data_IF_715044482004
#
_entry.id   IF_715044482004
#
_cell.length_a   1.000
_cell.length_b   1.000
_cell.length_c   1.000
_cell.angle_alpha   90.00
_cell.angle_beta   90.00
_cell.angle_gamma   90.00
#
_symmetry.space_group_name_H-M   'P 1'
#
loop_
_entity.id
_entity.type
_entity.pdbx_description
1 polymer ?
#
# COMPACT_ATOMS: atom_id res chain seq x y z
N UNK A 1 -18.55 -7.16 -8.06
CA UNK A 1 -18.47 -5.97 -8.15
C UNK A 1 -17.47 -5.12 -7.18
N UNK A 2 -16.83 -4.12 -7.23
CA UNK A 2 -16.18 -3.54 -6.75
C UNK A 2 -17.01 -2.11 -5.21
N UNK A 3 -16.60 -2.38 -4.05
CA UNK A 3 -17.03 -1.58 -3.15
C UNK A 3 -16.66 -0.34 -3.09
N UNK A 4 -17.57 1.15 -2.88
CA UNK A 4 -16.80 2.63 -2.43
C UNK A 4 -15.69 2.18 -1.02
N UNK A 5 -15.42 3.54 -0.77
CA UNK A 5 -14.67 3.85 0.49
C UNK A 5 -15.79 3.32 1.77
N UNK A 6 -15.57 2.84 2.70
CA UNK A 6 -16.29 2.18 3.65
C UNK A 6 -16.75 3.72 4.29
N UNK A 7 -16.28 4.56 4.27
CA UNK A 7 -17.05 6.35 4.60
C UNK A 7 -16.46 7.36 3.58
N UNK A 8 -17.24 8.36 3.90
CA UNK A 8 -16.64 9.51 2.55
C UNK A 8 -17.05 9.35 0.88
N UNK A 9 -16.65 10.32 0.61
CA UNK A 9 -16.89 10.15 -1.71
C UNK A 9 -15.87 9.42 -2.22
N UNK A 10 -16.39 8.89 -3.25
CA UNK A 10 -15.88 8.50 -4.38
C UNK A 10 -14.99 9.72 -4.86
N UNK A 11 -13.87 10.01 -5.15
CA UNK A 11 -13.21 10.90 -5.61
C UNK A 11 -12.16 10.71 -6.89
N UNK A 12 -13.13 10.95 -7.90
CA UNK A 12 -12.18 10.14 -9.29
C UNK A 12 -10.88 11.05 -8.95
N UNK A 13 -9.58 10.33 -9.23
CA UNK A 13 -8.62 11.23 -9.17
C UNK A 13 -8.46 11.58 -10.41
N UNK A 14 -8.30 12.73 -11.46
CA UNK A 14 -7.90 12.75 -13.31
C UNK A 14 -6.17 12.70 -12.81
N UNK A 15 -5.79 12.12 -11.98
CA UNK A 15 -4.24 11.47 -12.11
C UNK A 15 -4.32 10.18 -12.91
N UNK A 16 -5.14 9.75 -13.42
CA UNK A 16 -5.37 8.66 -13.82
C UNK A 16 -5.64 8.90 -15.81
N UNK A 17 -6.27 10.12 -15.64
CA UNK A 17 -7.44 10.32 -17.01
C UNK A 17 -8.60 10.18 -16.24
N UNK A 18 -9.91 10.59 -17.30
CA UNK A 18 -11.09 10.40 -16.84
C UNK A 18 -11.90 8.35 -16.53
N UNK A 19 -11.18 8.07 -17.81
CA UNK A 19 -11.24 6.39 -17.56
C UNK A 19 -10.04 5.71 -16.66
N UNK A 20 -9.29 6.33 -16.09
CA UNK A 20 -8.58 5.65 -15.49
C UNK A 20 -7.27 5.10 -16.20
N UNK A 21 -7.23 5.09 -17.36
CA UNK A 21 -6.19 5.31 -18.31
C UNK A 21 -6.33 5.99 -19.51
N UNK A 22 -6.44 7.47 -18.91
CA UNK A 22 -5.78 8.24 -20.07
C UNK A 22 -6.42 8.32 -21.68
N UNK A 23 -8.36 8.00 -21.72
CA UNK A 23 -8.91 7.76 -22.91
C UNK A 23 -8.59 6.55 -23.37
N UNK A 24 -7.75 6.12 -23.32
CA UNK A 24 -6.82 4.87 -23.81
C UNK A 24 -7.93 3.48 -23.55
N UNK A 25 -8.88 3.36 -22.77
CA UNK A 25 -9.88 2.28 -22.43
C UNK A 25 -11.21 2.91 -23.37
N UNK A 26 -11.03 4.35 -23.73
CA UNK A 26 -12.13 4.29 -24.79
C UNK A 26 -12.15 4.31 -26.08
N UNK A 27 -10.67 4.57 -26.24
CA UNK A 27 -10.16 4.00 -27.87
C UNK A 27 -9.88 2.40 -28.10
N UNK A 28 -10.29 1.52 -26.97
CA UNK A 28 -9.97 0.38 -26.92
C UNK A 28 -11.38 -0.48 -26.35
N UNK A 29 -12.39 0.13 -26.68
CA UNK A 29 -13.94 -0.70 -25.83
C UNK A 29 -13.53 -2.05 -26.16
N UNK A 30 -13.89 -2.87 -25.28
CA UNK A 30 -14.08 -3.85 -24.77
C UNK A 30 -15.32 -4.04 -24.24
N UNK A 31 -16.21 -5.37 -24.76
CA UNK A 31 -17.51 -5.77 -24.16
C UNK A 31 -16.87 -6.47 -23.01
N UNK A 32 -17.31 -6.24 -22.20
CA UNK A 32 -17.28 -6.47 -21.05
C UNK A 32 -18.15 -7.34 -20.56
N UNK A 33 -17.49 -8.71 -20.64
CA UNK A 33 -17.88 -9.56 -20.49
C UNK A 33 -17.77 -11.24 -19.36
N UNK A 34 -18.47 -11.52 -19.45
CA UNK A 34 -18.07 -12.77 -18.05
C UNK A 34 -17.67 -12.55 -16.94
N UNK A 35 -18.38 -11.24 -16.60
CA UNK A 35 -17.87 -10.54 -15.08
C UNK A 35 -18.16 -12.12 -14.16
N UNK A 36 -17.34 -12.19 -13.20
CA UNK A 36 -17.55 -12.56 -11.86
C UNK A 36 -19.25 -12.47 -11.34
N UNK A 37 -20.05 -12.62 -11.22
CA UNK A 37 -21.31 -11.80 -10.23
C UNK A 37 -21.44 -11.99 -9.26
N UNK A 38 -20.15 -12.85 -8.57
CA UNK A 38 -19.86 -12.40 -7.12
C UNK A 38 -19.41 -10.94 -6.59
N UNK A 39 -20.01 -10.82 -5.46
CA UNK A 39 -19.05 -9.23 -5.00
C UNK A 39 -17.65 -9.47 -4.68
N UNK A 40 -16.19 -8.92 -4.54
CA UNK A 40 -15.20 -9.04 -4.32
C UNK A 40 -14.67 -9.53 -3.57
N UNK A 41 -15.68 -9.27 -1.82
CA UNK A 41 -15.54 -10.03 -0.55
C UNK A 41 -15.57 -11.23 -0.34
N UNK A 42 -16.98 -11.82 -1.32
CA UNK A 42 -17.22 -13.30 -1.30
C UNK A 42 -16.53 -13.82 -2.68
N UNK A 43 -15.55 -12.89 -3.31
CA UNK A 43 -14.64 -13.71 -4.34
C UNK A 43 -13.55 -14.30 -3.15
N UNK A 44 -13.47 -13.03 -2.71
CA UNK A 44 -11.78 -13.57 -1.92
C UNK A 44 -11.94 -14.72 -0.48
N UNK A 45 -12.90 -14.81 -0.46
CA UNK A 45 -13.46 -15.55 0.76
C UNK A 45 -13.36 -17.23 -0.28
N UNK A 46 -13.74 -17.46 -1.47
CA UNK A 46 -13.62 -18.41 -2.36
C UNK A 46 -12.49 -18.67 -2.71
N UNK A 47 -11.32 -17.60 -3.15
CA UNK A 47 -10.54 -17.78 -3.29
C UNK A 47 -9.57 -18.12 -2.31
N UNK A 48 -9.62 -17.96 -1.38
CA UNK A 48 -9.22 -18.18 -0.08
C UNK A 48 -9.25 -19.79 0.33
N UNK A 49 -10.49 -19.97 0.06
CA UNK A 49 -10.92 -21.66 0.25
C UNK A 49 -10.61 -22.97 -0.44
N UNK A 50 -10.04 -22.14 -2.03
CA UNK A 50 -9.87 -22.84 -3.08
C UNK A 50 -8.09 -22.73 -2.93
N UNK A 51 -7.42 -21.80 -2.52
CA UNK A 51 -6.36 -22.09 -2.37
C UNK A 51 -5.54 -21.33 -1.41
N UNK A 52 -5.78 -22.45 -0.22
CA UNK A 52 -4.76 -21.65 0.62
C UNK A 52 -3.26 -21.73 0.70
N UNK A 53 -2.73 -20.83 1.32
CA UNK A 53 -1.13 -20.57 1.18
C UNK A 53 -1.61 -19.46 -0.25
N UNK A 54 -2.25 -19.51 -0.91
CA UNK A 54 -2.12 -17.96 -1.95
C UNK A 54 -1.65 -16.99 -1.19
N UNK A 55 -0.97 -15.88 -1.83
CA UNK A 55 -0.87 -14.71 -1.88
C UNK A 55 -1.95 -13.63 -2.42
N UNK A 56 -2.10 -12.82 -1.28
CA UNK A 56 -2.88 -11.89 -1.93
C UNK A 56 -2.39 -10.24 -2.22
N UNK A 57 -2.35 -9.64 -3.40
CA UNK A 57 -2.03 -8.37 -3.30
C UNK A 57 -2.67 -6.92 -3.78
N UNK A 58 -2.71 -6.46 -2.76
CA UNK A 58 -3.89 -5.07 -2.47
C UNK A 58 -2.92 -3.83 -2.69
N UNK A 59 -3.74 -3.18 -4.41
CA UNK A 59 -2.99 -1.87 -4.93
C UNK A 59 -3.69 -1.00 -4.95
N UNK A 60 -4.63 -1.04 -3.85
CA UNK A 60 -5.97 0.34 -4.26
C UNK A 60 -6.51 0.53 -2.84
N UNK A 61 -7.73 0.80 -2.81
CA UNK A 61 -8.40 1.12 -1.81
C UNK A 61 -8.94 -0.41 -1.16
N UNK A 62 -8.70 -0.80 0.02
CA UNK A 62 -8.45 -1.51 1.15
C UNK A 62 -10.42 -2.26 1.64
N UNK A 63 -10.94 -1.37 0.91
CA UNK A 63 -12.34 -1.71 1.76
C UNK A 63 -12.63 -2.77 1.27
N UNK A 64 -12.31 -3.64 -0.03
CA UNK A 64 -12.68 -4.57 -0.14
C UNK A 64 -12.50 -5.51 0.80
N UNK A 65 -10.95 -5.35 0.97
CA UNK A 65 -9.85 -6.28 1.80
C UNK A 65 -10.97 -6.42 3.98
N UNK A 66 -11.01 -4.97 4.08
CA UNK A 66 -11.90 -4.94 5.31
C UNK A 66 -13.42 -5.57 5.07
N UNK A 67 -13.72 -5.29 3.85
CA UNK A 67 -15.09 -5.97 4.14
C UNK A 67 -14.75 -7.60 3.86
N UNK A 68 -14.08 -8.25 3.70
CA UNK A 68 -13.92 -9.48 3.65
C UNK A 68 -12.87 -10.10 4.98
N UNK A 69 -11.98 -9.50 5.74
CA UNK A 69 -11.95 -9.77 7.00
C UNK A 69 -13.08 -9.47 7.79
N UNK A 70 -14.13 -8.47 7.89
CA UNK A 70 -15.35 -8.27 9.04
C UNK A 70 -16.43 -9.35 8.28
N UNK A 71 -16.48 -10.04 7.60
CA UNK A 71 -17.72 -10.62 6.83
C UNK A 71 -17.18 -12.56 7.24
N UNK A 72 -15.93 -12.98 6.44
CA UNK A 72 -15.54 -14.11 5.80
C UNK A 72 -13.94 -14.16 6.82
N UNK A 73 -14.08 -13.88 8.33
CA UNK A 73 -12.66 -14.15 8.74
C UNK A 73 -11.82 -15.71 8.16
N UNK A 74 -12.50 -16.36 8.80
CA UNK A 74 -12.32 -17.75 8.38
C UNK A 74 -11.71 -18.02 7.48
N UNK A 75 -11.83 -17.80 6.05
CA UNK A 75 -11.34 -17.70 5.10
C UNK A 75 -10.08 -16.97 4.72
N UNK A 76 -10.26 -15.80 5.10
CA UNK A 76 -9.06 -14.95 5.15
C UNK A 76 -8.00 -15.64 5.76
N UNK A 77 -8.16 -16.26 6.57
CA UNK A 77 -6.72 -16.72 7.64
C UNK A 77 -6.04 -18.00 6.51
N UNK A 78 -6.74 -17.97 5.34
CA UNK A 78 -5.99 -19.05 4.66
C UNK A 78 -5.14 -18.95 3.70
N UNK A 79 -5.11 -17.12 3.05
CA UNK A 79 -3.62 -16.73 2.64
C UNK A 79 -2.34 -16.75 3.74
N UNK A 80 -1.60 -16.93 2.68
CA UNK A 80 -0.26 -17.02 3.78
C UNK A 80 0.06 -15.90 4.26
N UNK A 81 -0.07 -15.01 3.07
CA UNK A 81 0.27 -13.14 3.42
C UNK A 81 -0.84 -12.39 2.43
N UNK A 82 -0.82 -11.22 2.95
CA UNK A 82 -1.50 -10.02 2.34
C UNK A 82 -0.40 -9.03 2.11
N UNK A 83 0.25 -8.74 0.72
CA UNK A 83 1.12 -7.48 0.46
C UNK A 83 0.30 -6.50 -0.44
N UNK A 84 0.40 -5.04 0.55
CA UNK A 84 -0.19 -3.96 0.59
C UNK A 84 0.50 -2.99 0.19
N UNK A 85 0.65 -2.34 -1.18
CA UNK A 85 1.28 -1.04 -1.93
C UNK A 85 0.31 -0.27 -1.31
N UNK A 86 0.18 0.51 -0.20
CA UNK A 86 -0.66 1.66 0.32
C UNK A 86 0.72 2.17 2.12
N UNK A 87 0.20 3.42 2.25
CA UNK A 87 0.29 4.03 3.26
C UNK A 87 1.63 4.81 2.87
N UNK A 88 2.03 5.59 3.96
CA UNK A 88 3.56 7.01 3.84
C UNK A 88 3.51 6.83 5.10
N UNK A 89 5.01 6.98 5.97
CA UNK A 89 5.29 7.14 7.15
C UNK A 89 5.50 8.52 7.06
N UNK A 90 6.56 9.29 5.63
CA UNK A 90 7.07 10.81 5.61
C UNK A 90 6.43 11.70 4.90
N UNK A 91 5.17 11.42 4.40
CA UNK A 91 4.37 12.50 3.40
C UNK A 91 3.62 11.57 2.34
N UNK A 92 2.36 12.10 2.10
CA UNK A 92 1.18 11.38 1.64
C UNK A 92 1.61 11.95 -0.15
N UNK A 93 0.90 11.15 -0.84
CA UNK A 93 1.05 11.57 -2.78
C UNK A 93 -0.59 11.95 -3.07
N UNK A 94 -1.57 12.42 -1.91
CA UNK A 94 -2.76 12.55 -2.56
C UNK A 94 -2.87 14.03 -1.89
N UNK A 95 -3.04 14.17 -0.17
CA UNK A 95 -2.54 15.08 0.30
C UNK A 95 -1.03 15.03 0.87
N UNK A 96 -0.41 16.55 1.15
CA UNK A 96 0.42 16.66 1.90
C UNK A 96 1.45 15.30 3.39
N UNK A 97 0.08 14.87 3.61
CA UNK A 97 0.10 13.46 4.45
C UNK A 97 -0.55 12.48 4.34
N UNK A 98 -1.69 12.23 3.56
CA UNK A 98 -2.61 11.23 3.24
C UNK A 98 -1.87 10.63 1.87
N UNK A 99 -1.55 9.11 2.04
CA UNK A 99 -1.30 8.17 0.75
C UNK A 99 -2.95 8.46 -0.14
N UNK A 100 -2.52 8.03 -1.10
CA UNK A 100 -3.73 7.92 -2.51
C UNK A 100 -4.67 6.73 -1.88
N UNK A 101 -4.64 5.58 -1.76
CA UNK A 101 -5.32 4.47 -1.26
C UNK A 101 -5.74 4.67 -0.07
N UNK A 102 -5.20 5.16 0.96
CA UNK A 102 -5.53 5.43 2.16
C UNK A 102 -6.52 6.56 2.51
N UNK A 103 -6.06 7.60 1.84
CA UNK A 103 -7.02 8.41 1.81
C UNK A 103 -8.19 8.52 1.55
N UNK A 104 -8.32 7.67 0.58
CA UNK A 104 -10.24 7.57 -0.24
C UNK A 104 -10.49 6.70 1.32
N UNK A 105 -10.05 5.31 1.77
CA UNK A 105 -10.44 4.40 2.64
C UNK A 105 -9.09 4.04 4.34
N UNK A 106 -8.91 5.22 4.77
CA UNK A 106 -8.25 4.65 6.28
C UNK A 106 -9.17 3.89 7.51
N UNK A 107 -10.18 4.35 7.17
CA UNK A 107 -11.07 3.00 8.26
C UNK A 107 -10.93 1.72 7.31
N UNK A 108 -10.44 1.22 6.59
CA UNK A 108 -10.19 -0.06 6.03
C UNK A 108 -8.90 -0.74 6.43
N UNK A 109 -7.82 0.43 6.46
CA UNK A 109 -6.62 -0.08 6.87
C UNK A 109 -6.88 -0.48 7.99
N UNK A 110 -7.24 0.50 8.91
CA UNK A 110 -7.13 0.11 10.56
C UNK A 110 -8.05 -1.64 10.89
N UNK A 111 -9.44 -1.64 10.06
CA UNK A 111 -10.16 -2.73 10.47
C UNK A 111 -9.14 -3.69 9.68
N UNK A 112 -8.52 -4.35 8.66
CA UNK A 112 -7.52 -4.74 8.06
C UNK A 112 -6.32 -5.19 9.17
N UNK A 113 -5.90 -4.29 9.96
CA UNK A 113 -4.23 -4.15 10.53
C UNK A 113 -4.90 -5.07 11.88
N UNK A 114 -6.54 -4.71 12.62
CA UNK A 114 -7.12 -5.02 13.52
C UNK A 114 -6.84 -6.80 14.14
N UNK A 115 -7.16 -7.38 12.41
CA UNK A 115 -7.12 -8.55 12.62
C UNK A 115 -5.80 -9.25 13.57
N UNK A 116 -5.48 -10.41 14.81
CA UNK A 116 -4.76 -10.83 15.21
C UNK A 116 -4.81 -11.96 15.01
N UNK A 117 -5.06 -12.35 13.98
CA UNK A 117 -5.18 -13.74 13.88
C UNK A 117 -5.30 -14.06 12.20
N UNK A 118 -4.49 -14.71 11.54
CA UNK A 118 -4.57 -14.54 9.91
C UNK A 118 -3.46 -14.93 9.49
N UNK A 119 -3.45 -13.85 7.76
CA UNK A 119 -2.01 -14.18 7.55
C UNK A 119 -1.32 -13.32 7.95
N UNK A 120 0.26 -13.08 6.97
CA UNK A 120 1.12 -12.13 7.64
C UNK A 120 0.80 -10.80 6.52
N UNK A 121 0.69 -9.89 7.54
CA UNK A 121 0.27 -8.99 6.72
C UNK A 121 1.62 -7.85 6.09
N UNK A 122 1.53 -7.60 5.08
CA UNK A 122 2.89 -6.54 4.81
C UNK A 122 2.86 -5.52 4.17
N UNK A 123 2.84 -4.57 4.52
CA UNK A 123 2.75 -3.14 4.17
C UNK A 123 3.71 -2.26 3.31
N UNK A 124 3.74 -2.37 2.11
CA UNK A 124 5.18 -1.29 1.47
C UNK A 124 4.20 -0.39 1.18
N UNK A 125 5.29 0.62 2.46
CA UNK A 125 4.85 2.19 2.27
C UNK A 125 5.37 3.05 1.02
N UNK A 126 4.77 3.65 0.57
CA UNK A 126 5.17 4.86 -0.49
C UNK A 126 7.09 5.08 -0.59
N UNK A 127 7.13 5.35 1.30
CA UNK A 127 8.80 5.88 1.48
C UNK A 127 9.70 4.43 0.96
N UNK A 128 9.16 3.44 1.07
CA UNK A 128 9.82 2.04 0.71
C UNK A 128 10.59 1.99 -0.61
N UNK A 129 10.00 2.45 -1.58
CA UNK A 129 10.08 2.56 -2.92
C UNK A 129 10.48 3.82 -4.04
N UNK A 130 10.18 4.84 -3.07
CA UNK A 130 10.53 6.16 -4.00
C UNK A 130 11.91 6.38 -5.07
N UNK A 131 12.66 5.31 -4.67
CA UNK A 131 13.54 5.43 -5.79
C UNK A 131 13.10 4.00 -6.94
N UNK A 132 12.36 3.64 -6.52
CA UNK A 132 11.56 2.92 -7.76
C UNK A 132 11.46 3.69 -9.33
N UNK A 133 11.72 3.85 -9.97
CA UNK A 133 10.82 5.41 -10.32
C UNK A 133 11.32 5.09 -12.28
N UNK A 134 10.57 5.87 -12.92
CA UNK A 134 10.99 5.85 -14.63
C UNK A 134 10.79 7.01 -14.85
N UNK A 135 11.83 7.29 -15.96
CA UNK A 135 11.47 8.57 -16.72
C UNK A 135 10.78 8.12 -18.67
N UNK A 136 10.97 9.78 -19.12
CA UNK A 136 10.47 9.62 -20.65
C UNK A 136 11.46 8.23 -21.09
N UNK A 137 12.48 8.02 -20.92
CA UNK A 137 13.59 7.28 -21.87
C UNK A 137 13.50 6.11 -21.84
N UNK A 138 12.87 5.44 -20.34
CA UNK A 138 12.99 4.37 -19.82
C UNK A 138 11.40 4.06 -20.59
N UNK A 139 10.09 5.13 -20.84
CA UNK A 139 9.30 4.75 -20.90
C UNK A 139 9.60 4.50 -23.02
N UNK A 140 10.42 5.18 -23.44
CA UNK A 140 10.37 5.07 -24.64
C UNK A 140 11.19 3.83 -25.37
N UNK A 141 12.19 3.34 -24.45
CA UNK A 141 13.24 1.96 -24.65
C UNK A 141 12.11 0.63 -24.06
N UNK A 142 10.70 1.10 -23.47
CA UNK A 142 9.74 -0.25 -23.49
C UNK A 142 9.00 -0.23 -24.53
N UNK A 143 8.62 0.86 -25.05
CA UNK A 143 7.78 0.88 -26.01
C UNK A 143 7.90 0.49 -27.13
N UNK A 144 9.74 0.72 -27.62
CA UNK A 144 9.99 0.38 -28.98
C UNK A 144 10.50 -1.59 -28.98
N UNK A 145 9.93 -1.99 -28.07
CA UNK A 145 9.67 -3.73 -27.80
C UNK A 145 9.00 -4.19 -29.01
N UNK A 146 8.04 -3.23 -28.84
CA UNK A 146 6.97 -3.73 -29.63
C UNK A 146 5.53 -4.74 -29.29
N UNK A 147 5.74 -4.97 -28.36
CA UNK A 147 4.53 -6.42 -27.32
C UNK A 147 3.18 -5.63 -27.62
N UNK A 148 2.59 -6.66 -27.53
CA UNK A 148 0.67 -5.74 -27.83
C UNK A 148 0.14 -5.15 -26.51
N UNK A 149 0.89 -5.89 -25.50
CA UNK A 149 0.77 -5.23 -24.21
C UNK A 149 1.01 -4.10 -24.14
N UNK A 150 2.63 -3.81 -24.38
CA UNK A 150 3.17 -2.43 -24.58
C UNK A 150 2.69 -1.26 -25.30
N UNK A 151 2.14 -1.62 -26.12
CA UNK A 151 1.80 -0.67 -27.38
C UNK A 151 0.36 -0.11 -26.68
N UNK A 152 -0.27 -0.92 -25.88
CA UNK A 152 -1.30 -0.57 -25.55
C UNK A 152 -1.45 0.46 -24.10
N UNK A 153 -0.46 -0.04 -23.08
CA UNK A 153 -0.01 1.13 -22.38
C UNK A 153 0.67 2.04 -22.33
N UNK A 154 1.63 2.06 -23.50
CA UNK A 154 2.74 2.78 -23.54
C UNK A 154 2.08 4.62 -24.00
N UNK A 155 1.11 4.92 -24.79
CA UNK A 155 0.19 6.28 -24.52
C UNK A 155 0.13 6.53 -22.60
N UNK A 156 -0.40 5.75 -22.27
CA UNK A 156 -0.81 5.84 -20.58
C UNK A 156 0.19 6.01 -19.92
N UNK A 157 0.87 5.33 -19.84
CA UNK A 157 2.62 5.65 -19.16
C UNK A 157 3.28 7.13 -19.64
N UNK A 158 3.64 7.45 -20.96
CA UNK A 158 4.27 8.31 -21.20
C UNK A 158 3.30 9.82 -21.14
N UNK A 159 1.86 9.94 -20.51
CA UNK A 159 1.13 10.73 -20.04
C UNK A 159 1.46 11.16 -18.66
N UNK A 160 1.18 9.08 -18.05
CA UNK A 160 1.57 9.59 -16.73
C UNK A 160 2.84 10.28 -16.24
N UNK A 161 4.06 9.56 -16.98
CA UNK A 161 5.67 10.28 -16.71
C UNK A 161 5.65 11.59 -17.01
N UNK A 162 5.07 11.57 -18.43
CA UNK A 162 5.25 13.42 -18.68
C UNK A 162 4.33 14.41 -18.33
N UNK A 163 3.28 14.00 -17.86
CA UNK A 163 2.41 15.33 -16.86
C UNK A 163 3.16 16.28 -16.41
N UNK A 164 3.14 17.44 -16.82
CA UNK A 164 3.68 18.79 -16.45
C UNK A 164 3.62 18.86 -15.18
N UNK A 165 3.25 18.57 -14.17
CA UNK A 165 3.58 19.03 -13.04
C UNK A 165 4.81 18.44 -12.50
N UNK A 166 5.37 17.41 -12.94
CA UNK A 166 6.94 17.20 -12.67
C UNK A 166 7.47 18.29 -12.54
N UNK A 167 7.86 18.83 -13.12
CA UNK A 167 8.80 19.99 -12.60
C UNK A 167 8.80 21.30 -11.96
N UNK A 168 7.29 21.32 -11.20
CA UNK A 168 7.00 22.65 -10.78
C UNK A 168 6.94 21.90 -9.32
N UNK A 169 6.76 20.36 -9.16
CA UNK A 169 7.34 19.96 -7.67
C UNK A 169 8.61 19.72 -7.78
N UNK A 170 9.32 19.32 -8.54
CA UNK A 170 11.35 19.24 -8.51
C UNK A 170 11.28 17.47 -9.27
N UNK A 171 10.16 17.11 -9.67
CA UNK A 171 10.22 15.59 -10.50
C UNK A 171 10.04 15.62 -11.51
N UNK A 172 11.27 14.78 -12.03
CA UNK A 172 11.77 14.04 -13.48
C UNK A 172 11.57 12.75 -13.44
N UNK A 173 10.98 12.29 -12.66
CA UNK A 173 10.59 10.40 -12.58
C UNK A 173 9.21 10.18 -11.94
N UNK A 174 8.72 9.38 -12.67
CA UNK A 174 7.54 8.96 -11.71
C UNK A 174 7.52 7.29 -10.87
N UNK A 175 6.91 7.60 -10.16
CA UNK A 175 6.93 6.59 -8.95
C UNK A 175 6.05 5.23 -9.66
N UNK A 176 6.20 4.47 -9.78
CA UNK A 176 5.17 2.65 -9.85
C UNK A 176 5.49 1.93 -8.86
N UNK A 177 4.54 2.63 -7.74
CA UNK A 177 4.32 1.93 -6.25
C UNK A 177 3.47 0.42 -7.03
N UNK A 178 3.03 0.23 -7.52
CA UNK A 178 1.88 -0.37 -8.06
C UNK A 178 3.34 -2.26 -8.34
N UNK A 179 4.07 -1.23 -9.26
CA UNK A 179 4.80 -2.42 -9.99
C UNK A 179 5.80 -2.68 -8.94
N UNK A 180 6.26 -1.95 -8.04
CA UNK A 180 7.60 -2.31 -7.20
C UNK A 180 6.88 -3.47 -5.88
N UNK A 181 5.18 -3.20 -5.36
CA UNK A 181 4.73 -4.09 -4.78
C UNK A 181 4.25 -5.09 -5.23
N UNK A 182 4.37 -5.87 -6.60
CA UNK A 182 3.92 -6.85 -7.52
C UNK A 182 5.02 -7.54 -7.15
N UNK A 183 6.60 -6.99 -7.57
CA UNK A 183 7.85 -7.27 -8.19
C UNK A 183 8.30 -8.13 -6.70
N UNK A 184 8.08 -7.04 -5.65
CA UNK A 184 8.30 -7.95 -4.09
C UNK A 184 7.65 -9.18 -3.67
N UNK A 185 6.12 -8.91 -3.86
CA UNK A 185 5.26 -9.82 -3.62
C UNK A 185 5.20 -10.92 -4.24
N UNK A 186 6.36 -11.00 -5.49
CA UNK A 186 6.69 -12.29 -6.28
C UNK A 186 8.19 -12.79 -5.39
N UNK A 187 9.03 -11.44 -5.44
CA UNK A 187 10.24 -12.41 -4.55
C UNK A 187 10.93 -10.83 -3.33
N UNK A 188 10.09 -11.46 -1.99
CA UNK A 188 10.71 -10.79 -0.81
C UNK A 188 11.31 -10.84 -0.15
N UNK A 189 12.39 -11.31 -0.97
CA UNK A 189 13.92 -11.08 -0.40
C UNK A 189 14.50 -9.72 -0.96
N UNK A 190 13.62 -9.14 -1.66
CA UNK A 190 14.36 -8.01 -2.71
C UNK A 190 14.19 -6.93 -1.70
N UNK A 191 13.44 -7.02 -0.27
CA UNK A 191 13.58 -5.82 0.83
C UNK A 191 13.51 -6.18 2.05
N UNK A 192 14.00 -5.11 2.81
CA UNK A 192 14.43 -5.27 4.48
C UNK A 192 13.27 -5.12 5.16
N UNK A 193 12.68 -5.62 5.89
CA UNK A 193 11.40 -5.86 6.30
C UNK A 193 11.53 -5.27 8.54
N UNK A 194 10.89 -5.05 8.36
CA UNK A 194 10.34 -4.34 10.38
C UNK A 194 9.72 -4.81 10.69
N UNK A 195 9.03 -5.19 12.08
CA UNK A 195 7.52 -5.36 12.48
C UNK A 195 7.36 -4.29 12.93
N UNK A 196 5.75 -3.69 12.96
CA UNK A 196 5.68 -2.59 13.25
C UNK A 196 3.75 -1.97 13.76
N UNK A 197 3.53 -1.51 14.86
CA UNK A 197 2.60 -0.84 14.54
C UNK A 197 2.25 -0.07 13.70
N UNK A 198 1.25 -0.02 12.52
CA UNK A 198 0.37 1.32 12.38
C UNK A 198 -0.88 1.22 12.33
N UNK A 199 -1.16 2.71 12.13
CA UNK A 199 -2.00 3.19 12.34
C UNK A 199 -2.86 4.07 11.39
N UNK A 200 -4.13 4.50 10.92
CA UNK A 200 -4.13 5.28 9.61
C UNK A 200 -4.95 6.30 10.48
N UNK A 201 -5.13 7.79 10.21
CA UNK A 201 -6.21 8.50 10.81
C UNK A 201 -6.93 8.78 9.51
N UNK A 202 -8.41 8.82 10.37
CA UNK A 202 -10.12 8.16 10.23
C UNK A 202 -10.92 9.70 10.13
N UNK A 203 -12.05 9.96 9.31
CA UNK A 203 -12.62 10.51 9.53
C UNK A 203 -12.40 11.90 8.71
N UNK A 204 -12.64 12.96 8.52
CA UNK A 204 -13.33 14.04 7.39
C UNK A 204 -11.64 15.19 7.74
N UNK A 205 -10.90 15.00 8.73
CA UNK A 205 -9.78 15.56 8.77
C UNK A 205 -9.10 16.31 7.73
N UNK A 206 -7.74 17.41 7.90
CA UNK A 206 -6.94 17.16 6.85
C UNK A 206 -5.97 16.53 7.26
N UNK A 207 -5.58 15.52 8.26
CA UNK A 207 -4.90 14.51 7.93
C UNK A 207 -5.34 13.19 7.67
N UNK A 208 -6.56 13.29 7.28
CA UNK A 208 -7.77 11.88 6.57
C UNK A 208 -6.34 10.92 5.99
N UNK A 209 -6.55 9.45 6.52
CA UNK A 209 -5.55 8.76 5.49
C UNK A 209 -3.78 9.09 5.50
N UNK A 210 -3.21 10.12 6.92
CA UNK A 210 -1.73 9.79 7.02
C UNK A 210 -1.88 8.47 7.76
N UNK A 211 -0.94 8.10 7.93
CA UNK A 211 -0.46 6.39 8.77
C UNK A 211 0.64 7.14 9.79
N UNK A 212 0.47 6.53 11.00
CA UNK A 212 1.45 6.55 11.64
C UNK A 212 2.06 5.09 11.81
N UNK A 213 3.46 4.74 11.00
CA UNK A 213 3.90 3.94 11.06
C UNK A 213 5.04 3.83 12.50
N UNK A 214 5.09 3.28 13.59
CA UNK A 214 5.95 3.03 14.53
C UNK A 214 6.51 1.98 14.12
N UNK A 215 8.04 1.77 14.00
CA UNK A 215 9.08 0.87 14.20
C UNK A 215 10.02 1.04 15.46
N UNK A 216 10.29 1.93 15.68
CA UNK A 216 11.01 2.00 16.97
C UNK A 216 9.88 2.07 18.17
N UNK A 217 11.11 1.76 19.57
CA UNK A 217 10.52 1.85 20.98
C UNK A 217 9.68 3.17 20.97
N UNK A 218 10.29 3.87 20.80
CA UNK A 218 9.81 5.84 21.10
C UNK A 218 8.83 5.58 20.33
N UNK A 219 8.57 5.68 18.96
CA UNK A 219 7.81 5.36 18.21
C UNK A 219 6.38 4.72 18.59
N UNK A 220 6.82 3.98 19.15
CA UNK A 220 5.32 3.27 19.54
C UNK A 220 4.93 3.32 21.19
N UNK A 221 5.33 4.21 21.85
CA UNK A 221 4.89 5.11 22.74
C UNK A 221 4.37 6.08 22.33
N UNK A 222 4.89 7.00 21.90
CA UNK A 222 4.39 8.18 21.34
C UNK A 222 2.68 8.03 20.70
N UNK A 223 2.48 7.02 20.20
CA UNK A 223 1.46 6.43 19.48
C UNK A 223 0.15 5.75 20.09
N UNK A 224 0.79 5.20 21.73
CA UNK A 224 -0.37 4.91 22.27
C UNK A 224 -0.18 5.04 23.64
N UNK A 225 0.65 5.87 24.36
CA UNK A 225 0.67 6.55 25.48
C UNK A 225 -0.25 7.91 25.48
N UNK A 226 -0.87 8.56 26.76
CA UNK A 226 -1.67 9.79 26.85
C UNK A 226 -0.64 10.59 27.43
N UNK A 227 -0.71 11.40 26.95
CA UNK A 227 0.10 12.83 27.33
C UNK A 227 0.38 12.79 29.06
N UNK A 228 -0.62 12.06 30.05
CA UNK A 228 -0.24 12.16 31.63
C UNK A 228 0.91 10.86 31.26
N UNK A 229 0.91 9.69 30.85
CA UNK A 229 0.96 8.24 31.00
C UNK A 229 2.42 8.96 30.38
N UNK A 230 2.54 9.80 29.39
CA UNK A 230 4.42 10.29 28.38
C UNK A 230 5.10 11.11 29.28
N UNK A 231 4.31 11.81 30.41
CA UNK A 231 4.53 13.33 31.69
C UNK A 231 5.12 12.06 32.15
N UNK A 232 4.43 10.89 32.89
CA UNK A 232 4.85 10.28 34.12
C UNK A 232 6.32 9.17 34.04
N UNK A 233 6.31 9.02 32.75
CA UNK A 233 7.48 8.31 32.05
C UNK A 233 8.77 9.03 32.02
N UNK A 234 8.87 10.36 31.45
CA UNK A 234 9.68 11.28 31.68
C UNK A 234 9.92 11.68 32.99
N UNK A 235 9.48 11.85 33.75
CA UNK A 235 9.57 12.14 35.42
C UNK A 235 10.75 10.87 35.85
N UNK A 236 9.79 9.99 35.92
CA UNK A 236 10.22 7.89 36.15
C UNK A 236 11.82 7.54 35.65
N UNK A 237 12.61 8.77 34.31
CA UNK A 237 13.59 8.05 33.99
C UNK A 237 14.89 8.17 34.61
N UNK A 238 14.80 9.12 35.14
CA UNK A 238 15.75 9.58 35.98
C UNK A 238 15.95 9.81 37.38
N UNK A 239 14.64 9.23 38.14
CA UNK A 239 14.05 9.03 39.44
C UNK A 239 14.04 7.36 39.94
N UNK A 240 13.63 6.74 38.97
CA UNK A 240 13.54 5.38 39.22
C UNK A 240 13.89 4.63 37.35
N UNK A 241 14.76 4.40 37.57
CA UNK A 241 14.55 3.01 35.80
C UNK A 241 13.65 1.78 35.75
N UNK A 242 13.81 1.40 37.11
CA UNK A 242 12.93 0.45 36.93
C UNK A 242 11.37 0.46 36.58
N UNK A 243 10.92 1.39 37.23
CA UNK A 243 9.69 2.19 37.01
C UNK A 243 9.28 2.39 35.81
N UNK A 244 10.68 3.12 35.18
CA UNK A 244 10.46 3.36 33.83
C UNK A 244 9.96 2.65 32.35
N UNK A 245 10.99 1.09 32.63
CA UNK A 245 11.09 0.24 31.94
C UNK A 245 9.91 -0.79 32.17
N UNK A 246 9.01 -1.00 33.71
CA UNK A 246 7.98 -1.70 33.63
C UNK A 246 6.64 -0.67 32.93
N UNK A 247 6.57 0.11 32.92
CA UNK A 247 5.96 1.46 32.51
C UNK A 247 5.56 1.39 31.13
N UNK A 248 6.88 1.02 29.53
CA UNK A 248 6.97 1.21 29.19
C UNK A 248 6.64 -0.24 28.61
N UNK A 249 6.89 -1.50 29.08
CA UNK A 249 6.46 -2.42 29.00
C UNK A 249 5.00 -3.09 28.72
N UNK A 250 4.21 -2.62 30.01
CA UNK A 250 2.80 -1.67 30.35
C UNK A 250 2.38 -1.92 28.93
N UNK A 251 3.30 -0.82 28.79
CA UNK A 251 2.25 0.20 26.99
C UNK A 251 2.39 -0.60 26.00
N UNK A 252 3.75 -1.18 25.81
CA UNK A 252 3.74 -2.18 24.63
C UNK A 252 3.17 -3.48 24.13
N UNK A 253 2.10 -3.97 25.36
CA UNK A 253 1.43 -5.08 25.54
C UNK A 253 -0.26 -4.30 25.39
N UNK A 254 -0.46 -3.16 25.32
CA UNK A 254 -1.64 -2.41 25.10
C UNK A 254 -1.96 -2.74 23.12
N UNK A 255 -0.76 -2.58 22.62
CA UNK A 255 -1.03 -2.63 20.76
C UNK A 255 0.15 -3.04 20.93
N UNK A 256 0.31 -4.26 20.63
CA UNK A 256 1.43 -4.90 19.92
C UNK A 256 1.00 -4.72 18.14
N UNK A 257 2.60 -5.17 17.78
CA UNK A 257 3.30 -4.79 16.40
C UNK A 257 1.98 -5.22 15.36
N UNK A 258 1.29 -4.98 14.18
CA UNK A 258 0.10 -5.11 13.72
C UNK A 258 0.59 -5.59 11.89
N UNK A 259 1.45 -5.68 11.31
CA UNK A 259 2.35 -5.69 10.11
C UNK A 259 3.76 -6.03 10.15
N UNK A 260 4.43 -6.39 9.65
CA UNK A 260 5.64 -7.12 8.49
C UNK A 260 5.90 -5.39 7.44
N UNK A 261 6.55 -4.18 8.17
CA UNK A 261 6.39 -2.85 7.33
C UNK A 261 8.00 -3.30 6.47
N UNK A 262 7.93 -2.79 5.22
CA UNK A 262 9.07 -3.25 3.90
C UNK A 262 9.58 -1.56 4.43
N UNK A 263 10.81 -1.05 4.68
CA UNK A 263 11.77 0.03 4.88
C UNK A 263 12.55 0.24 3.90
N UNK A 264 12.79 -0.64 3.12
CA UNK A 264 13.71 -0.05 1.99
C UNK A 264 13.71 -1.65 1.18
N UNK A 265 14.14 -1.18 -0.36
CA UNK A 265 14.31 -2.17 -2.05
C UNK A 265 15.43 -2.32 -1.87
N UNK A 266 15.90 -3.42 -3.11
CA UNK A 266 16.87 -3.34 -3.51
C UNK A 266 16.04 -2.96 -5.41
N UNK A 267 16.27 -1.35 -5.36
CA UNK A 267 15.72 -0.84 -6.18
C UNK A 267 16.60 -1.10 -7.76
N UNK A 268 17.63 -1.05 -7.70
CA UNK A 268 18.40 -2.07 -8.83
C UNK A 268 18.54 -3.24 -9.50
N UNK A 269 18.05 -4.02 -8.56
CA UNK A 269 17.12 -5.27 -8.79
C UNK A 269 16.12 -5.72 -9.14
N UNK A 270 15.44 -5.12 -9.25
CA UNK A 270 14.11 -4.36 -9.44
C UNK A 270 13.72 -4.23 -10.20
N UNK A 271 14.46 -3.06 -10.84
CA UNK A 271 14.51 -2.43 -12.10
C UNK A 271 14.81 -3.21 -12.72
N UNK A 272 16.32 -4.09 -12.98
CA UNK A 272 16.34 -5.55 -13.61
C UNK A 272 15.58 -6.32 -14.01
N UNK A 273 14.96 -7.05 -13.09
CA UNK A 273 13.62 -7.72 -13.12
C UNK A 273 12.58 -7.26 -14.02
N UNK A 274 11.93 -5.85 -13.75
CA UNK A 274 10.96 -5.14 -14.24
C UNK A 274 11.68 -4.78 -15.69
N UNK A 275 12.83 -4.36 -16.14
CA UNK A 275 13.31 -4.21 -17.44
C UNK A 275 13.54 -6.02 -18.08
N UNK A 276 13.77 -6.67 -17.49
CA UNK A 276 13.60 -7.92 -18.15
C UNK A 276 12.03 -8.55 -18.66
N UNK A 277 11.26 -8.27 -17.74
CA UNK A 277 10.01 -9.29 -18.07
C UNK A 277 9.12 -8.23 -19.01
N UNK A 278 9.48 -6.91 -19.67
CA UNK A 278 8.92 -5.98 -20.62
C UNK A 278 9.73 -6.32 -21.34
N UNK A 279 10.89 -6.76 -21.71
CA UNK A 279 12.23 -6.68 -22.94
C UNK A 279 12.21 -7.96 -23.34
N UNK A 280 12.31 -9.48 -22.86
CA UNK A 280 12.26 -10.37 -22.93
C UNK A 280 11.46 -10.66 -23.90
N UNK A 281 11.06 -12.04 -24.96
CA UNK A 281 10.12 -12.89 -25.42
C UNK A 281 10.35 -13.88 -24.44
N UNK A 282 9.04 -14.28 -23.73
CA UNK A 282 8.46 -15.17 -23.18
C UNK A 282 8.60 -16.16 -24.39
N UNK A 283 9.30 -17.15 -24.49
CA UNK A 283 8.90 -18.28 -25.76
C UNK A 283 8.05 -18.63 -24.48
#
# INVERSE_FOLDING_TARGET
MNAGPLLGLRAPALLHGMDGLWQIGLQHPHAARDFDSRDAPTLYRDLGNEHPGATLLALGPLTNLALAFSRYPDAMRRYERIVIGAAAKYGGNRTPSGEYSLWQDPEALNIVLSSRLGPEIIVLPLDSFQKFSLDLDDVHALCDKGRDALKFICPALTTYVGNQLGPLIGRTRAWIPDVATAIYAMDSSLGTVQSGLIKAIEGDGIMRGHTEIALTLLERITLIASDSELNRLTESIFLDPSSYVAGVAGLLTREPDNATVVVDIDTQKMHELFRRAVTVNQD
#
